data_IF_074729388254
#
_entry.id   IF_074729388254
#
_cell.length_a   1.000
_cell.length_b   1.000
_cell.length_c   1.000
_cell.angle_alpha   90.00
_cell.angle_beta   90.00
_cell.angle_gamma   90.00
#
_symmetry.space_group_name_H-M   'P 1'
#
loop_
_entity.id
_entity.type
_entity.pdbx_description
1 polymer ?
#
# COMPACT_ATOMS: atom_id res chain seq x y z
N UNK A 1 -11.72 9.67 -25.33
CA UNK A 1 -12.69 9.42 -23.62
C UNK A 1 -11.43 8.83 -22.74
N UNK A 2 -10.86 9.85 -21.33
CA UNK A 2 -9.93 9.52 -20.56
C UNK A 2 -10.94 8.52 -19.81
N UNK A 3 -10.42 7.20 -19.71
CA UNK A 3 -11.04 6.69 -18.71
C UNK A 3 -10.95 7.27 -17.03
N UNK A 4 -11.77 7.18 -16.59
CA UNK A 4 -11.87 7.17 -15.32
C UNK A 4 -11.10 6.55 -14.13
N UNK A 5 -9.91 6.96 -13.78
CA UNK A 5 -9.46 6.51 -12.47
C UNK A 5 -9.87 6.34 -11.38
N UNK A 6 -10.24 5.05 -11.16
CA UNK A 6 -10.82 4.70 -9.85
C UNK A 6 -9.50 4.85 -8.30
N UNK A 7 -10.60 4.52 -7.42
CA UNK A 7 -9.96 4.78 -6.32
C UNK A 7 -9.61 6.18 -5.96
N UNK A 8 -9.38 7.37 -6.26
CA UNK A 8 -9.03 8.52 -6.10
C UNK A 8 -9.58 9.21 -4.68
N UNK A 9 -10.79 8.99 -3.82
CA UNK A 9 -11.05 9.06 -2.92
C UNK A 9 -10.61 8.27 -1.70
N UNK A 10 -10.19 6.89 -2.32
CA UNK A 10 -9.51 6.02 -0.99
C UNK A 10 -8.00 6.95 -0.93
N UNK A 11 -7.08 7.34 -1.56
CA UNK A 11 -5.95 8.54 -1.75
C UNK A 11 -6.25 9.69 -1.05
N UNK A 12 -7.50 10.38 -1.08
CA UNK A 12 -8.32 11.29 -0.25
C UNK A 12 -8.07 11.16 1.15
N UNK A 13 -8.93 9.50 1.46
CA UNK A 13 -8.76 9.20 2.62
C UNK A 13 -7.80 9.03 3.46
N UNK A 14 -6.57 8.22 2.21
CA UNK A 14 -5.05 8.23 3.13
C UNK A 14 -4.35 9.65 3.31
N UNK A 15 -4.63 10.61 3.03
CA UNK A 15 -4.02 11.97 3.11
C UNK A 15 -4.75 12.85 3.68
N UNK A 16 -5.87 12.62 3.94
CA UNK A 16 -6.90 13.14 5.71
C UNK A 16 -6.99 12.50 6.74
N UNK A 17 -6.54 10.99 7.08
CA UNK A 17 -6.23 10.28 8.01
C UNK A 17 -4.57 10.43 8.40
N UNK A 18 -3.71 10.61 7.24
CA UNK A 18 -2.28 10.50 7.38
C UNK A 18 -1.49 11.77 6.80
N UNK A 19 -2.20 13.20 6.87
CA UNK A 19 -0.76 14.40 6.25
C UNK A 19 0.61 14.07 6.11
N UNK A 20 0.98 13.60 4.79
CA UNK A 20 2.12 13.98 4.56
C UNK A 20 3.06 12.22 4.86
N UNK A 21 2.34 11.43 4.85
CA UNK A 21 2.52 10.17 5.05
C UNK A 21 2.49 9.51 3.63
N UNK A 22 1.67 9.88 2.28
CA UNK A 22 1.79 9.53 1.49
C UNK A 22 2.97 10.77 0.55
N UNK A 23 3.78 9.64 -0.45
CA UNK A 23 5.07 10.36 -0.63
C UNK A 23 5.23 10.05 -2.34
N UNK A 24 4.14 9.67 -2.95
CA UNK A 24 3.79 9.24 -4.05
C UNK A 24 3.15 8.22 -4.60
N UNK A 25 2.18 8.23 -5.52
CA UNK A 25 1.36 7.39 -5.97
C UNK A 25 1.24 7.44 -7.77
N UNK A 26 0.31 6.40 -7.97
CA UNK A 26 0.37 6.11 -9.91
C UNK A 26 -0.56 5.31 -9.98
N UNK A 27 -1.49 5.40 -10.98
CA UNK A 27 -2.45 4.27 -11.46
C UNK A 27 -1.72 3.74 -12.97
N UNK A 28 -1.71 2.28 -12.15
CA UNK A 28 -1.10 1.86 -13.66
C UNK A 28 -2.25 1.00 -14.96
N UNK A 29 -3.46 0.91 -13.88
CA UNK A 29 -4.34 0.84 -15.01
C UNK A 29 -5.44 1.70 -14.40
N UNK A 30 -6.68 1.40 -14.89
CA UNK A 30 -8.18 2.67 -14.79
C UNK A 30 -8.29 1.82 -13.03
N UNK A 31 -8.13 0.82 -12.53
CA UNK A 31 -8.54 0.62 -10.89
C UNK A 31 -7.66 -0.19 -10.32
N UNK A 32 -6.13 0.29 -10.79
CA UNK A 32 -5.00 -0.44 -10.22
C UNK A 32 -4.45 0.68 -9.75
N UNK A 33 -4.37 1.48 -8.19
CA UNK A 33 -3.89 2.81 -7.48
C UNK A 33 -2.94 2.09 -6.92
N UNK A 34 -1.53 2.50 -6.71
CA UNK A 34 -0.18 2.30 -6.17
C UNK A 34 0.22 3.59 -5.08
N UNK A 35 0.44 3.32 -3.69
CA UNK A 35 0.66 4.64 -3.37
C UNK A 35 1.82 4.04 -2.82
N UNK A 36 2.51 4.99 -2.31
CA UNK A 36 4.07 4.96 -1.76
C UNK A 36 3.97 5.93 -0.68
N UNK A 37 4.24 5.42 0.67
CA UNK A 37 4.19 5.50 1.67
C UNK A 37 5.29 5.51 2.46
N UNK A 38 5.50 6.35 3.65
CA UNK A 38 6.78 6.39 5.07
C UNK A 38 6.47 5.03 5.39
N UNK A 39 7.93 4.44 5.63
CA UNK A 39 7.77 3.05 5.96
C UNK A 39 7.56 2.78 7.44
N UNK A 40 7.54 4.05 8.04
CA UNK A 40 7.29 3.40 9.90
C UNK A 40 5.56 3.85 9.93
N UNK A 41 5.04 4.20 8.62
CA UNK A 41 3.61 3.87 8.86
C UNK A 41 2.98 2.92 7.91
N UNK A 42 3.65 1.99 7.62
CA UNK A 42 3.10 1.06 7.05
C UNK A 42 2.19 0.19 7.80
N UNK A 43 2.12 -0.59 8.80
CA UNK A 43 1.48 -1.01 9.27
C UNK A 43 -0.45 -0.08 9.64
N UNK A 44 -0.27 1.66 9.82
CA UNK A 44 -0.94 2.36 10.36
C UNK A 44 -1.80 2.36 8.53
N UNK A 45 -1.43 2.34 7.72
CA UNK A 45 -2.42 2.40 6.40
C UNK A 45 -2.90 1.29 6.10
N UNK A 46 -1.73 0.25 6.29
CA UNK A 46 -2.50 -1.33 5.87
C UNK A 46 -3.59 -1.61 6.52
N UNK A 47 -3.87 -1.10 8.35
CA UNK A 47 -4.85 -1.19 8.79
C UNK A 47 -5.74 -0.50 8.83
N UNK A 48 -5.86 1.16 8.41
CA UNK A 48 -6.71 1.78 8.13
C UNK A 48 -7.28 1.42 6.25
N UNK A 49 -6.91 0.98 5.73
CA UNK A 49 -7.56 0.67 4.46
C UNK A 49 -8.33 -0.89 4.27
N UNK A 50 -7.67 -1.96 5.27
CA UNK A 50 -8.00 -3.07 5.51
C UNK A 50 -9.56 -3.14 6.68
N UNK A 51 -9.68 -2.26 7.48
CA UNK A 51 -10.67 -2.29 8.15
C UNK A 51 -11.92 -1.10 8.26
N UNK A 52 -11.12 0.05 7.81
CA UNK A 52 -11.87 1.38 7.76
C UNK A 52 -12.44 1.85 6.37
N UNK A 53 -11.69 1.05 5.40
CA UNK A 53 -11.79 1.72 3.86
C UNK A 53 -12.94 -0.31 3.55
N UNK A 54 -12.68 -0.86 4.31
CA UNK A 54 -13.47 -2.52 3.63
C UNK A 54 -12.23 -3.14 2.56
N UNK A 55 -10.97 -2.82 2.76
CA UNK A 55 -10.12 -3.80 2.56
C UNK A 55 -9.62 -4.54 2.25
N UNK A 56 -9.49 -5.91 1.67
CA UNK A 56 -9.15 -7.04 1.88
C UNK A 56 -7.37 -7.47 1.14
N UNK A 57 -7.13 -8.42 1.96
CA UNK A 57 -5.48 -8.05 2.07
C UNK A 57 -5.06 -9.82 0.54
N UNK A 58 -5.04 -9.49 -0.38
CA UNK A 58 -5.05 -10.35 -1.26
C UNK A 58 -3.02 -10.97 -1.10
N UNK A 59 -2.36 -10.30 -1.27
CA UNK A 59 -1.19 -10.75 -1.86
C UNK A 59 0.21 -9.20 -1.13
N UNK A 60 1.05 -10.01 -0.53
CA UNK A 60 2.31 -9.31 -0.58
C UNK A 60 3.31 -9.45 -1.07
N UNK A 61 4.38 -9.10 -1.38
CA UNK A 61 5.57 -9.81 -2.01
C UNK A 61 6.78 -8.81 -1.49
N UNK A 62 7.90 -9.07 -1.95
CA UNK A 62 9.42 -7.98 -1.96
C UNK A 62 9.66 -7.50 -3.46
N UNK A 63 10.17 -6.89 -3.67
CA UNK A 63 10.93 -6.69 -4.84
C UNK A 63 12.14 -6.11 -4.64
N UNK A 64 13.68 -6.72 -5.24
CA UNK A 64 14.69 -5.78 -5.32
C UNK A 64 14.71 -4.74 -6.64
N UNK A 65 14.58 -3.47 -5.54
CA UNK A 65 14.26 -2.20 -7.01
C UNK A 65 15.99 -1.52 -6.46
N UNK A 66 16.91 -1.96 -6.00
CA UNK A 66 18.27 -1.42 -5.91
C UNK A 66 18.63 -0.60 -7.14
N UNK A 67 18.87 -1.56 -8.47
CA UNK A 67 19.41 -1.16 -9.47
C UNK A 67 18.29 0.11 -10.04
N UNK A 68 17.19 0.33 -9.65
CA UNK A 68 16.38 1.21 -10.00
C UNK A 68 16.32 2.64 -9.09
N UNK A 69 16.48 2.39 -8.03
CA UNK A 69 16.15 3.75 -6.68
C UNK A 69 17.14 3.44 -5.26
N UNK A 70 18.04 2.44 -5.50
CA UNK A 70 18.50 1.88 -4.32
C UNK A 70 18.21 0.99 -2.94
N UNK A 71 16.87 1.34 -3.28
CA UNK A 71 15.93 0.60 -1.89
C UNK A 71 15.68 -0.93 -2.35
N UNK A 72 15.02 -1.70 -1.56
CA UNK A 72 14.26 -2.68 -1.94
C UNK A 72 12.76 -2.33 -1.75
N UNK A 73 11.86 -3.53 -2.28
CA UNK A 73 10.50 -2.63 -1.76
C UNK A 73 9.57 -3.55 -1.59
N UNK A 74 8.37 -3.14 -0.46
CA UNK A 74 7.50 -4.06 -0.25
C UNK A 74 6.01 -3.88 -0.23
N UNK A 75 5.38 -4.48 -1.02
CA UNK A 75 3.62 -4.22 -1.78
C UNK A 75 2.56 -5.19 -0.73
N UNK A 76 1.58 -4.65 -0.34
CA UNK A 76 0.46 -4.88 0.26
C UNK A 76 -0.37 -4.52 -0.74
N UNK A 77 -1.12 -5.50 -1.70
CA UNK A 77 -1.92 -5.38 -2.26
C UNK A 77 -3.53 -5.65 -2.08
N UNK A 78 -4.17 -4.37 -1.95
CA UNK A 78 -5.71 -4.72 -0.96
C UNK A 78 -6.51 -4.78 -2.49
N UNK A 79 -7.28 -5.51 -2.09
CA UNK A 79 -8.78 -5.73 -3.47
C UNK A 79 -9.98 -4.35 -2.01
N UNK A 80 -9.65 -3.65 -2.81
CA UNK A 80 -11.92 -2.49 -2.36
C UNK A 80 -12.72 -3.55 -2.42
N UNK A 81 -13.61 -4.29 -1.47
CA UNK A 81 -14.95 -4.63 -1.27
C UNK A 81 -15.95 -4.20 -1.40
N UNK A 82 -15.91 -2.69 -0.39
CA UNK A 82 -16.93 -2.08 0.36
C UNK A 82 -17.62 -1.12 -0.60
N UNK A 83 -16.38 -0.42 -0.64
CA UNK A 83 -16.66 1.17 -1.73
C UNK A 83 -16.72 0.79 -3.08
N UNK A 84 -16.16 1.61 -3.97
CA UNK A 84 -15.73 1.59 -5.26
C UNK A 84 -14.93 0.43 -5.38
N UNK A 85 -14.93 -0.62 -6.82
CA UNK A 85 -14.36 -1.76 -6.29
C UNK A 85 -12.96 -1.01 -7.52
N UNK A 86 -11.85 -1.25 -6.86
CA UNK A 86 -10.60 -1.15 -7.54
C UNK A 86 -9.55 -1.99 -6.65
N UNK A 87 -8.03 -1.96 -6.79
CA UNK A 87 -6.80 -2.59 -6.45
C UNK A 87 -6.03 -1.04 -5.64
N UNK A 88 -6.00 -1.55 -4.52
CA UNK A 88 -4.93 -0.40 -3.81
C UNK A 88 -3.92 -1.31 -3.37
N UNK A 89 -2.45 -0.86 -4.04
CA UNK A 89 -1.08 -1.11 -3.87
C UNK A 89 -0.30 -0.32 -2.63
N UNK A 90 0.03 -0.75 -1.77
CA UNK A 90 0.41 0.17 -0.43
C UNK A 90 2.00 -0.59 -0.43
N UNK A 91 2.59 0.40 -1.35
CA UNK A 91 4.67 0.25 -1.70
C UNK A 91 5.06 0.97 -0.76
N UNK A 92 6.40 0.50 -0.12
CA UNK A 92 7.13 1.20 0.59
C UNK A 92 8.56 0.82 0.47
N UNK A 93 9.51 1.86 0.31
CA UNK A 93 10.83 1.49 0.27
C UNK A 93 11.45 1.42 1.42
N UNK A 94 12.35 -0.21 1.57
CA UNK A 94 13.07 0.00 2.53
C UNK A 94 14.76 -0.31 2.27
N UNK A 95 15.54 0.17 3.28
CA UNK A 95 17.17 0.70 2.61
C UNK A 95 17.64 -0.58 3.04
N UNK A 96 18.33 -0.56 1.91
CA UNK A 96 19.21 -1.99 1.48
C UNK A 96 20.41 -2.57 2.39
N UNK A 97 20.93 -1.69 3.44
CA UNK A 97 21.57 -1.80 4.18
C UNK A 97 20.98 -1.82 5.76
N UNK A 98 20.01 -1.70 5.62
CA UNK A 98 19.03 -1.43 6.63
C UNK A 98 17.84 -2.48 6.49
N UNK A 99 17.68 -3.86 6.02
CA UNK A 99 16.36 -4.40 5.33
C UNK A 99 15.63 -4.75 6.71
N UNK A 100 15.11 -3.41 7.15
CA UNK A 100 13.94 -4.17 8.50
C UNK A 100 12.52 -3.08 8.05
N UNK A 101 11.79 -3.61 8.30
CA UNK A 101 10.32 -2.70 8.37
C UNK A 101 9.96 -2.69 9.64
N UNK A 102 8.62 -2.46 9.93
CA UNK A 102 7.64 -2.35 11.28
C UNK A 102 6.61 -3.64 10.23
N UNK A 103 6.24 -4.77 10.96
CA UNK A 103 5.75 -5.65 10.74
C UNK A 103 4.38 -5.28 10.74
N UNK A 104 3.38 -5.46 9.96
CA UNK A 104 1.69 -5.05 9.92
C UNK A 104 0.71 -6.54 10.19
N UNK A 105 1.66 -7.34 10.63
CA UNK A 105 1.06 -8.79 11.45
C UNK A 105 -0.06 -8.20 12.63
N UNK A 106 0.67 -7.66 13.80
CA UNK A 106 -0.02 -7.51 14.72
C UNK A 106 -0.82 -6.47 14.94
N UNK A 107 -1.36 -5.85 13.81
CA UNK A 107 -2.54 -5.09 14.07
C UNK A 107 -3.52 -6.16 12.62
N UNK A 108 -2.92 -6.12 11.76
CA UNK A 108 -3.92 -7.34 10.33
C UNK A 108 -3.20 -8.64 10.13
N UNK A 109 -3.88 -9.80 10.96
CA UNK A 109 -3.32 -10.44 10.95
C UNK A 109 -3.38 -11.66 9.80
N UNK A 110 -4.08 -10.97 8.49
CA UNK A 110 -3.87 -11.47 7.12
C UNK A 110 -2.87 -11.42 6.59
N UNK A 111 -1.48 -10.89 7.22
CA UNK A 111 -0.14 -10.39 6.78
C UNK A 111 0.63 -11.93 7.10
N UNK A 112 0.57 -12.34 7.97
CA UNK A 112 1.16 -13.41 9.08
C UNK A 112 1.94 -14.48 8.11
N UNK A 113 1.14 -14.63 6.97
CA UNK A 113 1.96 -15.65 5.95
C UNK A 113 3.03 -15.06 4.46
N UNK A 114 2.48 -13.89 4.35
CA UNK A 114 3.28 -13.35 3.87
C UNK A 114 4.29 -12.56 4.00
N UNK A 115 4.10 -12.46 5.39
CA UNK A 115 5.63 -11.57 5.87
C UNK A 115 6.69 -12.13 6.66
N UNK A 116 6.66 -13.76 6.12
CA UNK A 116 7.49 -15.02 6.43
C UNK A 116 8.61 -15.20 5.19
#
# INVERSE_FOLDING_TARGET
>A
MSEEKLGQHYLAALNEAFPGVVLDHAWQTKDQLTVTVKVNYLPEVVEFLYYKQGGWLSVLFGNDERKLNGHYAVYYVLSMEKGTKCWITVRVEVDANKPEYPSVTPRVPAAVWGER
#
